data_IF_569794487352
#
_entry.id   IF_569794487352
#
_cell.length_a   1.000
_cell.length_b   1.000
_cell.length_c   1.000
_cell.angle_alpha   90.00
_cell.angle_beta   90.00
_cell.angle_gamma   90.00
#
_symmetry.space_group_name_H-M   'P 1'
#
loop_
_entity.id
_entity.type
_entity.pdbx_description
1 polymer ?
#
# COMPACT_ATOMS: atom_id res chain seq x y z
N UNK A 1 19.06 -48.11 4.05
CA UNK A 1 17.99 -47.62 2.79
C UNK A 1 17.24 -46.58 3.11
N UNK A 2 17.65 -45.57 2.20
CA UNK A 2 16.67 -44.48 2.77
C UNK A 2 15.74 -43.93 1.33
N UNK A 3 14.43 -44.07 1.36
CA UNK A 3 13.34 -43.68 1.16
C UNK A 3 13.77 -41.96 0.13
N UNK A 4 13.36 -42.26 -1.40
CA UNK A 4 13.53 -40.98 -2.16
C UNK A 4 12.41 -39.99 -1.29
N UNK A 5 12.72 -39.00 -1.30
CA UNK A 5 11.54 -37.35 -1.00
C UNK A 5 11.45 -37.53 -2.57
N UNK A 6 9.77 -37.88 -2.85
CA UNK A 6 9.43 -37.59 -4.00
C UNK A 6 9.18 -35.86 -3.75
N UNK A 7 9.79 -35.43 -4.63
CA UNK A 7 9.74 -33.73 -5.53
C UNK A 7 8.57 -33.76 -5.74
N UNK A 8 7.91 -33.01 -4.84
CA UNK A 8 6.26 -32.50 -5.19
C UNK A 8 6.24 -32.01 -6.81
N UNK A 9 5.09 -32.25 -7.58
CA UNK A 9 4.70 -32.40 -9.13
C UNK A 9 4.42 -30.60 -8.91
N UNK A 10 5.38 -29.80 -9.57
CA UNK A 10 4.97 -28.21 -9.68
C UNK A 10 3.49 -28.29 -10.88
N UNK A 11 2.65 -28.03 -10.18
CA UNK A 11 1.05 -27.80 -10.95
C UNK A 11 1.96 -26.97 -12.01
N UNK A 12 2.26 -26.69 -13.16
CA UNK A 12 2.37 -26.23 -13.96
C UNK A 12 1.05 -25.91 -14.88
N UNK A 13 0.72 -24.33 -14.64
CA UNK A 13 0.15 -23.56 -15.44
C UNK A 13 -0.05 -23.86 -16.46
N UNK A 14 -1.13 -24.34 -17.33
CA UNK A 14 -0.59 -24.38 -18.76
C UNK A 14 -1.02 -23.13 -19.73
N UNK A 15 -0.73 -23.38 -21.14
CA UNK A 15 -0.41 -22.25 -21.36
C UNK A 15 -1.94 -21.23 -21.89
N UNK A 16 -3.04 -22.58 -21.93
CA UNK A 16 -4.14 -22.04 -22.21
C UNK A 16 -4.90 -21.50 -21.29
N UNK A 17 -4.79 -21.70 -19.46
CA UNK A 17 -5.13 -20.79 -18.40
C UNK A 17 -4.00 -19.34 -18.73
N UNK A 18 -3.25 -19.13 -18.95
CA UNK A 18 -2.83 -18.09 -19.08
C UNK A 18 -3.79 -16.91 -20.16
N UNK A 19 -3.07 -17.69 -21.60
CA UNK A 19 -3.85 -17.22 -22.22
C UNK A 19 -5.04 -16.46 -22.54
N UNK A 20 -6.43 -17.69 -21.57
CA UNK A 20 -7.63 -17.07 -21.08
C UNK A 20 -7.51 -16.20 -20.15
N UNK A 21 -6.94 -15.75 -19.22
CA UNK A 21 -6.91 -15.15 -18.47
C UNK A 21 -6.36 -13.69 -19.22
N UNK A 22 -5.26 -13.83 -19.89
CA UNK A 22 -4.93 -12.16 -20.54
C UNK A 22 -6.11 -11.78 -21.69
N UNK A 23 -6.72 -12.75 -22.31
CA UNK A 23 -8.02 -12.47 -22.93
C UNK A 23 -8.72 -11.91 -22.13
N UNK A 24 -9.18 -12.13 -21.06
CA UNK A 24 -10.25 -11.76 -20.44
C UNK A 24 -10.34 -10.14 -19.46
N UNK A 25 -8.67 -10.41 -18.98
CA UNK A 25 -8.61 -8.70 -18.59
C UNK A 25 -8.50 -7.79 -19.80
N UNK A 26 -7.95 -7.98 -21.42
CA UNK A 26 -7.99 -7.02 -21.92
C UNK A 26 -9.22 -6.70 -22.83
N UNK A 27 -10.32 -7.60 -22.66
CA UNK A 27 -11.57 -7.85 -23.09
C UNK A 27 -12.65 -6.74 -21.87
N UNK A 28 -12.33 -7.26 -21.03
CA UNK A 28 -12.76 -6.21 -19.89
C UNK A 28 -12.32 -4.86 -19.70
N UNK A 29 -11.02 -4.25 -19.77
CA UNK A 29 -10.39 -3.22 -19.61
C UNK A 29 -11.35 -2.71 -20.95
N UNK A 30 -11.07 -3.52 -22.15
CA UNK A 30 -11.66 -2.53 -23.12
C UNK A 30 -13.33 -1.79 -23.17
N UNK A 31 -14.05 -3.29 -22.65
CA UNK A 31 -15.31 -2.56 -22.05
C UNK A 31 -15.68 -1.17 -21.15
N UNK A 32 -14.78 -1.51 -20.21
CA UNK A 32 -14.53 -0.31 -19.32
C UNK A 32 -13.71 1.24 -20.12
N UNK A 33 -13.16 1.31 -21.22
CA UNK A 33 -12.54 2.28 -21.40
C UNK A 33 -13.38 2.80 -22.74
N UNK A 34 -14.50 1.88 -22.60
CA UNK A 34 -15.42 2.22 -23.75
C UNK A 34 -16.95 2.79 -23.06
N UNK A 35 -16.97 2.49 -21.69
CA UNK A 35 -17.90 3.20 -20.80
C UNK A 35 -18.01 4.58 -20.52
N UNK A 36 -19.65 5.07 -20.66
CA UNK A 36 -19.77 6.46 -20.60
C UNK A 36 -18.98 7.66 -19.67
N UNK A 37 -18.69 6.74 -18.29
CA UNK A 37 -17.95 6.88 -16.86
C UNK A 37 -16.80 7.23 -17.33
N UNK A 38 -16.27 6.64 -18.43
CA UNK A 38 -14.92 6.20 -18.44
C UNK A 38 -14.19 7.66 -18.31
N UNK A 39 -13.15 7.93 -17.86
CA UNK A 39 -12.13 9.08 -18.04
C UNK A 39 -10.81 9.19 -18.82
N UNK A 40 -10.72 9.42 -19.90
CA UNK A 40 -9.78 9.40 -20.84
C UNK A 40 -9.08 10.18 -20.81
N UNK A 41 -9.22 11.19 -19.76
CA UNK A 41 -7.98 11.82 -19.23
C UNK A 41 -7.33 11.28 -18.10
N UNK A 42 -7.97 10.24 -17.76
CA UNK A 42 -6.56 9.89 -16.54
C UNK A 42 -4.94 9.32 -16.49
N UNK A 43 -4.18 10.44 -15.76
CA UNK A 43 -2.88 10.11 -15.97
C UNK A 43 -2.22 9.22 -15.19
N UNK A 44 -2.41 8.35 -14.81
CA UNK A 44 -2.35 7.19 -13.65
C UNK A 44 -2.28 7.75 -11.86
N UNK A 45 -2.83 8.94 -11.99
CA UNK A 45 -3.14 9.37 -10.39
C UNK A 45 -3.97 8.45 -9.36
N UNK A 46 -3.64 8.80 -8.07
CA UNK A 46 -4.43 7.56 -7.32
C UNK A 46 -6.25 8.55 -7.24
N UNK A 47 -7.12 8.27 -7.47
CA UNK A 47 -8.06 9.35 -6.80
C UNK A 47 -8.50 9.14 -5.38
N UNK A 48 -8.15 10.62 -4.74
CA UNK A 48 -8.91 11.15 -3.51
C UNK A 48 -10.12 10.49 -3.38
N UNK A 49 -10.56 10.33 -1.66
CA UNK A 49 -11.55 9.82 -1.05
C UNK A 49 -13.30 10.39 -1.77
N UNK A 50 -12.66 12.11 -2.04
CA UNK A 50 -14.06 12.39 -2.97
C UNK A 50 -14.42 12.01 -4.04
N UNK A 51 -13.30 11.39 -4.98
CA UNK A 51 -13.71 11.27 -5.92
C UNK A 51 -14.22 9.51 -6.44
N UNK A 52 -13.09 8.63 -5.95
CA UNK A 52 -14.09 7.76 -5.11
C UNK A 52 -15.59 7.51 -4.61
N UNK A 53 -16.34 8.54 -4.39
CA UNK A 53 -17.59 9.05 -3.88
C UNK A 53 -18.10 8.87 -5.54
N UNK A 54 -17.84 8.96 -6.38
CA UNK A 54 -18.59 8.60 -8.00
C UNK A 54 -17.67 7.38 -8.40
N UNK A 55 -18.97 6.37 -8.73
CA UNK A 55 -18.12 4.97 -8.93
C UNK A 55 -17.44 5.08 -10.36
N UNK A 56 -17.42 5.76 -10.96
CA UNK A 56 -16.71 5.91 -12.59
C UNK A 56 -15.14 6.52 -12.31
N UNK A 57 -14.98 6.70 -10.92
CA UNK A 57 -13.73 7.05 -10.49
C UNK A 57 -12.79 5.96 -10.59
N UNK A 58 -13.68 4.68 -10.57
CA UNK A 58 -12.80 3.50 -10.57
C UNK A 58 -12.69 2.83 -11.71
N UNK A 59 -13.60 3.22 -12.38
CA UNK A 59 -12.95 2.79 -14.09
C UNK A 59 -11.35 2.79 -14.61
N UNK A 60 -10.68 4.30 -14.59
CA UNK A 60 -9.59 3.92 -14.99
C UNK A 60 -8.27 3.30 -14.04
N UNK A 61 -8.46 3.14 -13.10
CA UNK A 61 -7.65 2.00 -12.21
C UNK A 61 -8.29 0.94 -12.35
N UNK A 62 -9.25 0.60 -12.68
CA UNK A 62 -9.45 -0.85 -12.74
C UNK A 62 -9.04 -1.53 -14.35
N UNK A 63 -9.01 -0.61 -15.48
CA UNK A 63 -8.35 -0.62 -16.70
C UNK A 63 -7.10 -0.80 -16.63
N UNK A 64 -6.34 0.28 -16.14
CA UNK A 64 -4.97 0.28 -15.44
C UNK A 64 -4.35 -1.37 -14.93
N UNK A 65 -4.92 -1.76 -14.21
CA UNK A 65 -4.35 -2.51 -13.31
C UNK A 65 -4.75 -3.97 -14.06
N UNK A 66 -5.76 -4.02 -14.68
CA UNK A 66 -6.06 -5.47 -15.66
C UNK A 66 -4.98 -5.51 -16.92
N UNK A 67 -5.03 -4.13 -17.91
CA UNK A 67 -3.56 -4.50 -18.70
C UNK A 67 -2.48 -4.74 -18.11
N UNK A 68 -2.11 -4.03 -16.41
CA UNK A 68 -0.84 -4.42 -16.14
C UNK A 68 -0.60 -6.03 -15.88
N UNK A 69 -1.88 -6.38 -15.50
CA UNK A 69 -1.71 -7.83 -15.24
C UNK A 69 -1.61 -9.05 -16.58
N UNK A 70 -2.43 -8.36 -17.45
CA UNK A 70 -1.98 -8.87 -18.86
C UNK A 70 -0.35 -8.94 -19.46
N UNK A 71 -0.13 -7.81 -19.26
CA UNK A 71 1.24 -7.83 -19.77
C UNK A 71 2.14 -8.37 -19.10
N UNK A 72 2.02 -8.40 -17.59
CA UNK A 72 3.00 -9.69 -17.09
C UNK A 72 2.08 -10.56 -17.60
N UNK A 73 1.42 -11.31 -17.44
CA UNK A 73 1.34 -12.60 -17.95
C UNK A 73 1.59 -12.81 -19.30
N UNK A 74 1.77 -11.83 -20.37
CA UNK A 74 2.11 -12.32 -21.74
C UNK A 74 3.54 -11.80 -22.17
N UNK A 75 4.43 -11.20 -20.87
CA UNK A 75 5.73 -11.39 -20.74
C UNK A 75 6.94 -12.50 -20.91
N UNK A 76 6.53 -13.61 -20.85
CA UNK A 76 6.82 -14.66 -20.26
C UNK A 76 7.94 -15.46 -19.56
N UNK A 77 7.99 -14.13 -18.82
CA UNK A 77 9.31 -14.00 -17.71
C UNK A 77 9.04 -14.98 -16.82
N UNK A 78 9.99 -16.04 -16.57
CA UNK A 78 9.83 -16.82 -15.43
C UNK A 78 10.08 -16.48 -13.88
N UNK A 79 8.75 -15.68 -13.53
CA UNK A 79 8.41 -14.85 -11.95
C UNK A 79 9.36 -13.77 -12.46
N UNK A 80 8.00 -12.72 -13.06
CA UNK A 80 8.10 -11.37 -13.08
C UNK A 80 8.38 -10.40 -11.67
N UNK A 81 9.38 -9.62 -11.44
CA UNK A 81 9.18 -8.83 -10.58
C UNK A 81 7.70 -7.99 -10.66
N UNK A 82 7.06 -7.95 -9.38
CA UNK A 82 5.92 -7.22 -8.91
C UNK A 82 5.77 -6.97 -7.94
N UNK A 83 5.79 -5.05 -7.70
CA UNK A 83 5.64 -4.81 -6.54
C UNK A 83 6.88 -5.07 -5.51
N UNK A 84 8.31 -5.27 -6.28
CA UNK A 84 9.50 -5.60 -5.63
C UNK A 84 9.77 -6.95 -5.54
N UNK A 85 9.03 -8.08 -5.71
CA UNK A 85 8.53 -9.32 -4.80
C UNK A 85 8.92 -10.02 -6.66
N UNK A 86 9.35 -11.43 -6.41
CA UNK A 86 9.48 -12.61 -7.48
C UNK A 86 7.99 -13.39 -7.35
N UNK A 87 7.07 -12.74 -8.06
CA UNK A 87 5.64 -12.89 -8.64
C UNK A 87 5.33 -14.23 -9.59
N UNK A 88 4.36 -14.90 -8.97
CA UNK A 88 3.75 -16.61 -9.70
C UNK A 88 3.36 -16.03 -10.84
N UNK A 89 2.87 -16.81 -12.16
CA UNK A 89 1.61 -17.18 -13.01
C UNK A 89 0.17 -16.96 -11.95
N UNK A 90 0.43 -17.92 -11.70
CA UNK A 90 -0.95 -18.23 -10.74
C UNK A 90 -0.97 -17.09 -9.51
N UNK A 91 -0.63 -16.15 -9.39
CA UNK A 91 -1.00 -14.86 -8.20
C UNK A 91 -1.60 -14.02 -9.47
N UNK A 92 -0.99 -14.28 -10.53
CA UNK A 92 -2.01 -12.63 -11.53
C UNK A 92 -2.89 -13.41 -12.24
N UNK A 93 -3.30 -14.93 -12.49
CA UNK A 93 -4.82 -15.63 -12.55
C UNK A 93 -5.58 -14.94 -11.85
N UNK A 94 -4.92 -16.05 -10.38
CA UNK A 94 -5.69 -15.54 -9.23
C UNK A 94 -6.56 -13.98 -9.26
N UNK A 95 -5.49 -12.97 -9.51
CA UNK A 95 -5.77 -11.59 -8.87
C UNK A 95 -6.42 -11.23 -10.10
N UNK A 96 -6.63 -11.09 -11.39
CA UNK A 96 -7.68 -11.31 -12.22
C UNK A 96 -8.43 -11.65 -12.14
N UNK A 97 -8.77 -13.14 -11.45
CA UNK A 97 -10.44 -13.55 -11.35
C UNK A 97 -11.02 -12.41 -9.87
N UNK A 98 -10.17 -12.23 -8.68
CA UNK A 98 -10.65 -11.45 -7.67
C UNK A 98 -10.99 -9.70 -8.41
N UNK A 99 -10.36 -9.34 -9.27
CA UNK A 99 -10.79 -8.13 -10.04
C UNK A 99 -12.07 -8.08 -10.84
N UNK A 100 -12.09 -9.03 -11.72
CA UNK A 100 -13.44 -9.01 -12.41
C UNK A 100 -14.22 -9.39 -11.47
N UNK A 101 -14.32 -10.56 -10.59
CA UNK A 101 -15.49 -10.49 -9.12
C UNK A 101 -15.71 -9.36 -8.29
N UNK A 102 -15.11 -8.76 -7.79
CA UNK A 102 -14.90 -7.32 -7.66
C UNK A 102 -15.31 -6.15 -8.22
N UNK A 103 -15.55 -6.11 -9.39
CA UNK A 103 -16.37 -5.49 -10.66
C UNK A 103 -17.68 -5.56 -10.96
N UNK A 104 -18.01 -7.17 -10.60
CA UNK A 104 -19.32 -7.25 -10.45
C UNK A 104 -20.07 -6.98 -9.12
N UNK A 105 -19.12 -7.06 -7.78
CA UNK A 105 -19.53 -6.67 -6.59
C UNK A 105 -19.75 -4.53 -6.72
N UNK A 106 -19.02 -4.01 -7.54
CA UNK A 106 -18.77 -2.21 -7.53
C UNK A 106 -20.57 -2.25 -8.42
N UNK A 107 -20.29 -3.03 -9.41
CA UNK A 107 -21.62 -2.94 -9.98
C UNK A 107 -23.44 -3.62 -9.09
N UNK A 108 -23.22 -4.32 -8.45
CA UNK A 108 -24.36 -4.40 -7.40
C UNK A 108 -24.82 -2.81 -6.34
N UNK A 109 -23.67 -2.01 -6.41
CA UNK A 109 -24.01 -0.91 -5.71
C UNK A 109 -24.01 0.42 -6.83
N UNK A 110 -23.45 0.21 -7.68
CA UNK A 110 -23.80 0.96 -9.23
C UNK A 110 -23.99 0.25 -10.03
N UNK A 111 -24.98 0.30 -10.37
CA UNK A 111 -25.69 -0.69 -11.45
C UNK A 111 -25.95 -0.02 -12.98
N UNK A 112 -26.01 1.62 -13.05
CA UNK A 112 -25.40 2.10 -14.13
C UNK A 112 -23.97 2.08 -14.67
N UNK A 113 -23.39 1.19 -13.95
CA UNK A 113 -22.22 0.94 -14.50
C UNK A 113 -22.41 0.14 -15.86
N UNK A 114 -22.37 -1.49 -15.22
CA UNK A 114 -23.22 -2.63 -16.17
C UNK A 114 -22.06 -2.93 -17.01
N UNK A 115 -20.71 -3.16 -16.51
CA UNK A 115 -19.68 -3.90 -17.91
C UNK A 115 -19.91 -5.20 -18.02
N UNK A 116 -20.31 -5.81 -16.88
CA UNK A 116 -20.16 -7.22 -16.39
C UNK A 116 -21.77 -7.74 -16.42
N UNK A 117 -21.90 -9.00 -17.08
CA UNK A 117 -23.11 -9.38 -17.28
C UNK A 117 -23.51 -10.08 -15.57
N UNK A 118 -22.48 -10.58 -14.87
CA UNK A 118 -22.69 -10.93 -13.65
C UNK A 118 -22.74 -9.97 -12.62
N UNK A 119 -23.43 -9.96 -11.25
CA UNK A 119 -23.78 -9.50 -10.36
C UNK A 119 -23.32 -10.56 -9.08
N UNK A 120 -22.64 -10.03 -8.37
CA UNK A 120 -22.20 -10.51 -7.25
C UNK A 120 -22.23 -9.57 -5.72
N UNK A 121 -23.06 -10.32 -4.80
CA UNK A 121 -22.79 -9.61 -3.73
C UNK A 121 -21.88 -9.84 -2.65
N UNK A 122 -21.14 -9.50 -1.93
CA UNK A 122 -19.46 -9.84 -0.87
C UNK A 122 -19.94 -9.49 0.68
N UNK A 123 -19.34 -10.25 1.21
CA UNK A 123 -18.73 -9.16 2.58
C UNK A 123 -17.98 -7.60 2.61
N UNK A 124 -18.84 -6.91 2.50
CA UNK A 124 -18.36 -5.21 2.46
C UNK A 124 -17.30 -4.57 4.27
N UNK A 125 -17.79 -5.62 5.04
CA UNK A 125 -17.62 -5.22 6.20
C UNK A 125 -16.92 -6.28 7.58
N UNK A 126 -16.07 -5.79 8.14
CA UNK A 126 -15.61 -6.89 9.37
C UNK A 126 -16.53 -6.54 10.47
N UNK A 127 -17.14 -7.06 11.03
CA UNK A 127 -17.93 -7.23 12.25
C UNK A 127 -16.87 -6.70 13.59
N UNK A 128 -17.45 -6.16 14.53
CA UNK A 128 -16.55 -5.63 15.86
C UNK A 128 -16.09 -6.96 16.64
N UNK A 129 -17.08 -8.29 16.44
CA UNK A 129 -16.68 -9.27 17.17
C UNK A 129 -15.77 -9.98 16.87
N UNK A 130 -15.85 -9.97 15.43
CA UNK A 130 -14.54 -10.63 14.37
C UNK A 130 -13.19 -9.58 14.60
N UNK A 131 -13.50 -8.65 14.53
CA UNK A 131 -12.16 -8.12 15.50
C UNK A 131 -11.74 -8.65 16.67
N UNK A 132 -12.63 -8.44 17.41
CA UNK A 132 -12.27 -9.06 19.16
C UNK A 132 -11.60 -10.59 19.14
N UNK A 133 -12.63 -11.42 17.95
CA UNK A 133 -12.37 -12.55 17.95
C UNK A 133 -10.84 -12.78 17.47
N UNK A 134 -10.53 -12.35 16.34
CA UNK A 134 -8.79 -12.18 15.95
C UNK A 134 -8.35 -11.51 16.62
N UNK A 135 -8.29 -10.47 17.68
CA UNK A 135 -7.54 -9.95 18.83
C UNK A 135 -7.26 -11.26 19.79
N UNK A 136 -8.37 -11.71 20.20
CA UNK A 136 -8.30 -13.04 21.37
C UNK A 136 -7.43 -14.06 20.65
N UNK A 137 -7.43 -14.37 19.37
CA UNK A 137 -6.62 -15.51 19.05
C UNK A 137 -5.63 -15.55 18.96
N UNK A 138 -5.12 -13.87 18.38
CA UNK A 138 -3.60 -13.68 18.53
C UNK A 138 -3.36 -13.69 19.80
N UNK A 139 -3.60 -13.14 21.17
CA UNK A 139 -3.08 -13.32 22.65
C UNK A 139 -3.19 -14.43 23.45
N UNK A 140 -4.11 -15.48 22.79
CA UNK A 140 -4.58 -17.12 23.22
C UNK A 140 -3.88 -17.72 22.41
N UNK A 141 -3.40 -18.08 21.84
CA UNK A 141 -2.68 -19.18 20.38
C UNK A 141 -3.51 -20.42 20.82
N UNK A 142 -2.91 -21.20 22.09
CA UNK A 142 -3.19 -22.47 22.64
C UNK A 142 -4.94 -22.30 23.06
N UNK A 143 -5.90 -21.13 23.32
CA UNK A 143 -7.59 -21.83 23.57
C UNK A 143 -7.60 -21.64 22.18
N UNK A 144 -7.26 -20.73 21.02
CA UNK A 144 -7.66 -20.50 19.91
C UNK A 144 -7.02 -21.83 19.20
N UNK A 145 -6.14 -22.91 19.38
CA UNK A 145 -6.14 -23.52 18.49
C UNK A 145 -7.41 -24.78 18.65
N UNK A 146 -8.01 -24.85 19.44
CA UNK A 146 -9.33 -25.43 19.29
C UNK A 146 -10.80 -24.34 18.92
N UNK A 147 -10.56 -23.69 18.57
CA UNK A 147 -11.57 -22.73 17.84
C UNK A 147 -11.50 -22.49 16.50
N UNK A 148 -12.62 -22.75 15.79
CA UNK A 148 -12.74 -22.27 14.11
C UNK A 148 -12.59 -20.81 13.90
N UNK A 149 -12.04 -20.27 13.39
CA UNK A 149 -12.43 -19.08 12.70
C UNK A 149 -12.43 -18.87 10.93
N UNK A 150 -13.30 -19.90 10.73
CA UNK A 150 -13.40 -19.84 9.03
C UNK A 150 -13.72 -19.22 8.21
N UNK A 151 -12.99 -18.45 7.08
CA UNK A 151 -12.74 -17.59 6.45
C UNK A 151 -12.03 -16.05 7.02
N UNK A 152 -12.42 -15.93 8.54
CA UNK A 152 -12.22 -14.59 8.63
C UNK A 152 -10.49 -14.57 9.02
N UNK A 153 -9.90 -15.76 9.11
CA UNK A 153 -8.52 -14.98 8.69
C UNK A 153 -7.86 -14.49 7.75
N UNK A 154 -8.57 -14.86 6.51
CA UNK A 154 -8.14 -14.71 5.60
C UNK A 154 -9.01 -13.53 4.95
N UNK A 155 -10.48 -13.04 5.29
CA UNK A 155 -10.58 -12.41 5.25
C UNK A 155 -10.06 -10.83 5.84
N UNK A 156 -9.88 -11.52 6.92
CA UNK A 156 -8.81 -9.94 7.80
C UNK A 156 -7.98 -9.76 7.04
N UNK A 157 -7.12 -10.46 6.40
CA UNK A 157 -5.82 -10.14 5.98
C UNK A 157 -5.59 -9.73 5.02
N UNK A 158 -6.81 -9.47 4.21
CA UNK A 158 -7.47 -8.83 2.81
C UNK A 158 -7.56 -7.80 3.27
N UNK A 159 -8.55 -7.52 3.70
CA UNK A 159 -9.42 -5.93 4.27
C UNK A 159 -7.97 -5.25 5.02
N UNK A 160 -6.69 -6.29 5.88
CA UNK A 160 -6.60 -5.65 6.39
C UNK A 160 -4.85 -4.45 5.91
N UNK A 161 -4.86 -4.97 3.75
CA UNK A 161 -4.00 -4.39 3.26
C UNK A 161 -3.84 -2.44 3.26
N UNK A 162 -4.75 -1.58 3.33
CA UNK A 162 -4.75 -0.45 3.75
C UNK A 162 -4.03 0.25 4.78
N UNK A 163 -4.07 -0.29 5.79
CA UNK A 163 -3.63 -0.36 7.37
C UNK A 163 -2.31 -1.08 7.18
N UNK A 164 -1.38 -2.02 6.56
CA UNK A 164 -0.04 -2.03 6.38
C UNK A 164 0.33 -1.16 5.23
N UNK A 165 -0.33 -0.48 4.62
CA UNK A 165 0.27 0.45 3.66
C UNK A 165 0.32 2.05 4.49
N UNK A 166 -0.41 2.23 5.24
CA UNK A 166 -0.42 3.16 6.39
C UNK A 166 0.72 2.71 7.17
N UNK A 167 0.71 1.85 7.92
CA UNK A 167 2.07 1.83 9.02
C UNK A 167 3.15 1.72 8.11
N UNK A 168 3.63 1.18 6.73
CA UNK A 168 4.59 1.29 5.79
C UNK A 168 4.91 3.09 5.82
N UNK A 169 4.28 3.77 5.48
CA UNK A 169 3.66 5.12 5.11
C UNK A 169 4.63 6.37 6.29
N UNK A 170 3.73 5.73 7.66
CA UNK A 170 4.37 6.35 8.58
C UNK A 170 5.67 5.72 9.02
N UNK A 171 6.14 4.62 8.94
CA UNK A 171 7.29 3.99 9.32
C UNK A 171 7.96 4.85 8.43
N UNK A 172 7.87 4.70 6.87
CA UNK A 172 9.47 5.80 5.70
C UNK A 172 9.33 6.78 6.07
N UNK A 173 8.25 7.34 6.56
CA UNK A 173 7.95 8.96 6.64
C UNK A 173 9.35 9.56 7.82
N UNK A 174 8.72 8.73 9.18
CA UNK A 174 9.78 8.37 10.23
C UNK A 174 11.38 8.34 10.11
N UNK A 175 11.24 7.52 9.26
CA UNK A 175 12.56 7.05 9.32
C UNK A 175 13.48 7.81 8.38
N UNK A 176 12.91 8.24 7.06
CA UNK A 176 13.32 9.45 6.50
C UNK A 176 13.75 10.73 7.12
N UNK A 177 13.50 10.83 8.07
CA UNK A 177 13.66 12.51 8.70
C UNK A 177 14.54 11.76 9.90
N UNK A 178 14.70 10.91 10.31
CA UNK A 178 15.33 10.64 11.83
C UNK A 178 14.37 10.83 12.69
N UNK A 179 12.94 10.52 12.33
CA UNK A 179 12.11 11.84 14.06
C UNK A 179 12.29 10.78 15.23
N UNK A 180 12.59 11.84 16.19
CA UNK A 180 13.05 11.23 17.76
C UNK A 180 11.68 12.08 18.18
N UNK A 181 11.42 13.35 18.28
CA UNK A 181 10.35 13.69 18.92
C UNK A 181 9.83 14.74 18.50
N UNK A 182 8.41 15.13 18.87
CA UNK A 182 7.88 16.55 18.67
C UNK A 182 7.54 17.29 20.34
N UNK A 183 8.00 18.44 20.16
CA UNK A 183 7.21 19.25 21.80
C UNK A 183 6.32 20.15 20.92
N UNK A 184 5.25 20.23 21.49
CA UNK A 184 3.93 21.11 21.63
C UNK A 184 3.69 21.75 22.69
N UNK A 185 4.18 23.18 22.55
CA UNK A 185 4.00 24.46 23.40
C UNK A 185 2.31 25.10 23.21
N UNK A 186 1.97 24.78 24.40
CA UNK A 186 0.32 25.84 24.47
C UNK A 186 0.81 27.07 25.51
N UNK A 187 1.25 27.81 25.73
CA UNK A 187 1.58 28.92 26.43
C UNK A 187 2.51 28.45 27.05
N UNK A 188 2.76 27.93 28.09
CA UNK A 188 3.41 27.70 30.02
C UNK A 188 3.52 26.00 29.63
N UNK A 189 2.65 25.94 28.78
CA UNK A 189 2.57 23.92 28.88
C UNK A 189 3.35 23.34 27.83
N UNK A 190 4.47 22.65 28.15
CA UNK A 190 4.88 21.71 26.69
C UNK A 190 4.39 20.04 27.23
N UNK A 191 4.37 19.68 26.02
CA UNK A 191 4.04 18.28 26.18
C UNK A 191 4.70 17.78 25.23
N UNK A 192 5.58 16.74 25.20
CA UNK A 192 6.73 15.96 24.06
C UNK A 192 5.83 14.91 23.76
N UNK A 193 5.32 15.02 22.82
CA UNK A 193 4.95 13.53 21.45
C UNK A 193 6.10 12.70 21.10
N UNK A 194 6.05 11.27 21.21
CA UNK A 194 7.16 10.45 20.13
C UNK A 194 5.95 9.89 19.04
N UNK A 195 4.62 10.32 19.24
CA UNK A 195 4.08 9.58 17.99
C UNK A 195 4.42 10.76 16.66
N UNK A 196 4.71 10.07 15.66
CA UNK A 196 4.89 10.99 14.74
C UNK A 196 3.41 11.46 13.60
N UNK A 197 3.74 13.21 13.96
CA UNK A 197 2.45 13.32 13.12
C UNK A 197 2.69 13.49 11.43
N UNK A 198 2.46 12.07 10.70
CA UNK A 198 2.75 12.15 9.46
C UNK A 198 1.65 13.15 8.35
N UNK A 199 0.17 13.20 8.97
CA UNK A 199 -0.65 14.03 8.58
C UNK A 199 0.25 15.61 8.27
N UNK A 200 0.89 15.98 9.46
CA UNK A 200 1.51 17.31 9.42
C UNK A 200 2.64 17.21 8.38
N UNK A 201 3.54 15.86 8.41
CA UNK A 201 4.61 16.08 7.67
C UNK A 201 4.18 15.97 6.20
N UNK A 202 3.34 15.37 5.73
CA UNK A 202 2.84 15.14 4.36
C UNK A 202 2.61 16.64 4.34
N UNK A 203 2.14 17.54 4.43
CA UNK A 203 1.94 19.08 4.70
C UNK A 203 2.89 19.63 4.06
N UNK A 204 4.01 19.24 5.42
CA UNK A 204 5.01 19.64 4.69
C UNK A 204 5.93 19.35 3.76
N UNK A 205 5.97 18.49 3.05
CA UNK A 205 6.05 17.46 1.72
C UNK A 205 5.81 18.18 0.54
N UNK A 206 4.40 18.41 0.44
CA UNK A 206 3.83 19.29 -0.25
C UNK A 206 4.28 20.52 -0.89
N UNK A 207 4.56 21.88 0.37
CA UNK A 207 4.92 23.08 0.28
C UNK A 207 6.37 22.86 -0.02
N UNK A 208 7.53 22.09 0.61
CA UNK A 208 8.94 22.37 0.84
C UNK A 208 9.61 21.09 0.69
N UNK A 209 9.07 20.05 0.64
CA UNK A 209 9.62 18.51 0.46
C UNK A 209 10.54 18.23 -1.22
N UNK A 210 10.28 19.28 -2.37
CA UNK A 210 11.49 19.44 -3.38
C UNK A 210 12.39 19.67 -3.33
N UNK A 211 12.65 20.46 -2.11
CA UNK A 211 13.92 21.37 -1.56
C UNK A 211 14.82 20.22 -0.92
N UNK A 212 14.01 19.45 -0.25
CA UNK A 212 14.76 18.04 0.89
C UNK A 212 14.75 17.42 0.24
N UNK A 213 14.22 16.49 -0.82
CA UNK A 213 14.01 15.40 -1.20
C UNK A 213 14.25 14.88 -2.69
N UNK A 214 14.54 14.08 -2.96
CA UNK A 214 14.55 13.39 -4.80
C UNK A 214 13.59 12.27 -4.67
N UNK A 215 12.01 12.73 -4.31
CA UNK A 215 11.30 11.45 -4.36
C UNK A 215 10.88 11.24 -5.88
N UNK A 216 10.76 9.79 -6.18
CA UNK A 216 10.44 9.41 -7.39
C UNK A 216 8.96 9.35 -7.10
N UNK A 217 8.17 10.17 -6.38
CA UNK A 217 6.40 9.72 -6.26
C UNK A 217 5.87 10.67 -6.41
N UNK A 218 4.55 11.14 -7.14
CA UNK A 218 3.46 12.09 -6.52
C UNK A 218 3.27 12.33 -5.17
N UNK A 219 3.49 13.55 -4.55
CA UNK A 219 3.31 13.89 -3.60
C UNK A 219 1.48 13.69 -2.82
N UNK A 220 0.72 13.91 -3.91
CA UNK A 220 -0.58 14.32 -3.61
C UNK A 220 -1.49 12.70 -3.96
N UNK A 221 -0.43 12.03 -5.01
CA UNK A 221 -0.98 10.69 -4.57
C UNK A 221 -0.72 9.90 -3.18
N UNK A 222 0.54 9.92 -2.55
CA UNK A 222 0.85 9.43 -1.20
C UNK A 222 0.10 9.87 -0.23
N UNK A 223 -0.71 11.33 -0.28
CA UNK A 223 -1.48 11.98 0.62
C UNK A 223 -2.94 10.99 0.67
N UNK A 224 -3.25 11.21 -0.97
CA UNK A 224 -4.87 9.99 -1.19
C UNK A 224 -4.80 8.80 -0.84
N UNK A 225 -3.74 8.38 -0.98
CA UNK A 225 -3.12 7.02 -0.62
C UNK A 225 -3.52 6.84 0.95
N UNK A 226 -2.31 7.69 1.83
CA UNK A 226 -2.40 7.67 3.38
C UNK A 226 -4.06 8.42 3.77
N UNK A 227 -5.17 9.17 3.29
CA UNK A 227 -5.85 9.51 3.23
C UNK A 227 -7.00 7.98 3.28
N UNK A 228 -7.07 7.78 2.28
CA UNK A 228 -7.81 6.26 1.84
C UNK A 228 -7.55 5.12 3.21
N UNK A 229 -6.26 4.94 3.06
CA UNK A 229 -5.69 3.79 4.06
C UNK A 229 -6.06 4.03 5.50
N UNK A 230 -6.45 5.12 6.08
CA UNK A 230 -6.53 5.26 7.52
C UNK A 230 -8.26 5.13 7.83
N UNK A 231 -9.13 5.00 6.89
CA UNK A 231 -10.83 4.70 6.75
C UNK A 231 -10.89 3.29 6.79
N UNK A 232 -9.93 2.42 6.48
CA UNK A 232 -9.87 1.11 7.16
C UNK A 232 -10.15 0.92 8.41
N UNK A 233 -9.08 1.71 9.69
CA UNK A 233 -9.11 1.81 10.71
C UNK A 233 -10.11 2.06 11.12
N UNK A 234 -11.20 2.74 10.41
CA UNK A 234 -12.33 3.75 11.56
C UNK A 234 -13.73 2.60 10.94
N UNK A 235 -13.39 2.41 10.19
CA UNK A 235 -14.88 1.74 9.86
C UNK A 235 -14.51 0.02 9.47
N UNK A 236 -13.45 -0.52 8.82
CA UNK A 236 -13.68 -1.81 9.06
C UNK A 236 -14.06 -2.38 7.20
N UNK A 237 -14.26 -1.44 6.61
CA UNK A 237 -14.99 -2.04 5.04
C UNK A 237 -13.93 -2.54 4.35
N UNK A 238 -14.15 -3.46 3.48
CA UNK A 238 -13.54 -4.28 2.62
C UNK A 238 -13.02 -2.99 1.68
N UNK A 239 -12.06 -2.66 1.12
CA UNK A 239 -11.60 -2.06 0.05
C UNK A 239 -10.50 -3.13 -1.50
N UNK A 240 -11.55 -2.33 -2.37
CA UNK A 240 -11.05 -3.50 -3.67
C UNK A 240 -10.01 -3.34 -3.89
N UNK A 241 -9.49 -4.74 -4.68
CA UNK A 241 -8.24 -5.18 -4.95
C UNK A 241 -7.19 -3.90 -6.37
N UNK A 242 -7.73 -4.01 -7.00
CA UNK A 242 -7.12 -2.66 -8.24
C UNK A 242 -6.80 -1.15 -7.02
N UNK A 243 -7.32 -1.01 -6.41
CA UNK A 243 -7.07 0.26 -5.27
C UNK A 243 -5.95 -0.43 -4.49
N UNK A 244 -5.92 -1.28 -3.98
CA UNK A 244 -4.66 -1.37 -3.21
C UNK A 244 -3.28 -1.51 -4.12
N UNK A 245 -3.54 -2.59 -5.27
CA UNK A 245 -2.59 -2.88 -5.86
C UNK A 245 -2.09 -1.21 -6.46
N UNK A 246 -2.92 -0.28 -7.19
CA UNK A 246 -2.32 0.81 -7.48
C UNK A 246 -2.07 1.55 -6.09
N UNK A 247 -2.50 1.73 -4.93
CA UNK A 247 -1.27 2.27 -3.77
C UNK A 247 -0.09 1.25 -4.05
N UNK A 248 -0.11 0.03 -3.71
CA UNK A 248 1.47 -0.62 -3.62
C UNK A 248 2.11 0.22 -4.79
N UNK A 249 1.85 0.04 -5.84
CA UNK A 249 2.06 0.79 -7.06
C UNK A 249 3.64 1.99 -6.63
N UNK A 250 2.25 2.99 -6.26
CA UNK A 250 2.93 4.10 -6.25
C UNK A 250 3.86 4.22 -4.96
N UNK A 251 3.33 3.37 -3.49
CA UNK A 251 4.04 3.77 -2.21
C UNK A 251 5.26 2.75 -2.63
N UNK A 252 6.16 1.32 -3.54
CA UNK A 252 6.50 0.72 -3.28
C UNK A 252 7.93 1.45 -4.08
N UNK A 253 7.55 2.46 -4.50
CA UNK A 253 8.79 3.59 -4.82
C UNK A 253 9.12 4.58 -4.18
N UNK A 254 8.40 4.47 -2.88
CA UNK A 254 9.68 5.26 -1.84
C UNK A 254 10.58 4.26 -1.14
N UNK A 255 10.43 3.03 -1.70
CA UNK A 255 11.44 1.87 -1.16
C UNK A 255 12.31 1.24 -1.79
N UNK A 256 12.39 1.39 -3.44
CA UNK A 256 12.78 1.43 -3.80
C UNK A 256 15.05 1.55 -3.71
N UNK A 257 15.26 2.85 -3.34
CA UNK A 257 16.44 3.41 -3.23
C UNK A 257 17.22 3.01 -1.79
N UNK A 258 16.76 2.10 -1.37
CA UNK A 258 17.71 1.85 -0.10
C UNK A 258 18.40 0.59 -0.40
N UNK A 259 19.60 0.91 -0.99
CA UNK A 259 20.67 -0.43 -1.26
C UNK A 259 21.95 0.05 -0.19
N UNK A 260 22.14 0.63 1.02
CA UNK A 260 22.99 1.33 1.63
C UNK A 260 22.78 0.06 3.05
N UNK A 261 24.26 0.23 3.19
CA UNK A 261 23.99 -0.63 4.72
C UNK A 261 23.32 0.26 5.82
N UNK A 262 21.87 0.69 6.02
CA UNK A 262 21.85 0.96 7.54
C UNK A 262 22.09 2.07 8.19
N UNK A 263 22.87 3.12 7.66
CA UNK A 263 23.59 3.60 8.88
C UNK A 263 23.51 5.43 8.34
N UNK A 264 22.97 5.58 7.32
CA UNK A 264 22.32 7.23 6.88
C UNK A 264 21.22 7.64 6.79
N UNK A 265 20.49 8.50 6.47
CA UNK A 265 19.29 8.93 5.61
C UNK A 265 20.27 9.53 4.35
N UNK A 266 19.69 8.66 3.72
CA UNK A 266 20.21 8.50 2.33
C UNK A 266 19.19 9.33 1.20
N UNK A 267 17.89 10.05 2.02
CA UNK A 267 16.75 10.65 0.77
C UNK A 267 17.27 11.98 1.07
N UNK A 268 17.75 12.55 1.48
CA UNK A 268 17.88 14.06 1.14
C UNK A 268 19.29 13.85 0.23
N UNK A 269 18.66 15.62 -0.57
CA UNK A 269 19.60 15.94 -1.65
C UNK A 269 20.73 16.31 -1.31
N UNK A 270 21.54 15.97 -1.92
CA UNK A 270 22.75 16.57 -2.02
C UNK A 270 23.11 18.24 -1.08
N UNK A 271 24.21 18.50 -0.73
CA UNK A 271 23.72 19.67 0.12
C UNK A 271 22.94 19.53 1.21
N UNK A 272 22.13 18.95 1.35
CA UNK A 272 21.18 19.34 2.05
C UNK A 272 21.40 18.37 3.62
N UNK A 273 21.37 18.95 4.58
CA UNK A 273 21.42 18.20 6.50
C UNK A 273 20.24 18.20 7.03
N UNK A 274 20.47 17.40 7.61
CA UNK A 274 19.44 17.34 9.12
C UNK A 274 18.87 18.13 9.70
N UNK A 275 20.25 19.45 10.22
CA UNK A 275 19.29 20.49 10.79
C UNK A 275 18.78 21.46 9.98
N UNK A 276 19.37 21.70 8.56
CA UNK A 276 18.41 22.31 7.69
C UNK A 276 17.03 22.02 7.55
N UNK A 277 16.92 20.50 7.61
CA UNK A 277 15.58 19.80 7.34
C UNK A 277 14.55 20.45 8.86
N UNK A 278 15.18 20.26 9.91
CA UNK A 278 14.73 20.28 10.96
C UNK A 278 14.68 21.97 11.75
N UNK A 279 15.10 23.11 11.03
CA UNK A 279 14.72 24.76 10.72
C UNK A 279 13.67 24.29 10.15
N UNK A 280 13.96 23.92 9.23
CA UNK A 280 12.33 24.21 7.96
C UNK A 280 11.15 23.74 8.42
N UNK A 281 11.38 22.42 9.35
CA UNK A 281 10.04 22.40 9.79
C UNK A 281 9.73 22.74 11.50
N UNK A 282 10.71 23.08 11.88
CA UNK A 282 9.96 23.96 12.97
C UNK A 282 9.65 25.22 12.64
N UNK A 283 9.90 25.73 11.47
CA UNK A 283 9.40 27.14 11.25
C UNK A 283 8.37 27.19 10.44
N UNK A 284 8.40 26.11 9.60
CA UNK A 284 6.71 25.24 8.97
C UNK A 284 5.63 25.39 10.03
N UNK A 285 6.24 24.76 11.17
CA UNK A 285 5.40 24.32 12.58
C UNK A 285 5.32 25.64 13.81
N UNK A 286 5.83 26.88 13.11
CA UNK A 286 5.65 27.99 14.55
C UNK A 286 4.35 27.98 14.34
N UNK A 287 3.78 28.51 15.68
CA UNK A 287 2.83 29.11 16.28
C UNK A 287 2.26 30.41 15.35
N UNK A 288 0.87 29.96 15.74
CA UNK A 288 -0.16 30.87 14.27
C UNK A 288 -0.95 31.36 15.63
N UNK A 289 -1.37 32.50 16.57
CA UNK A 289 -2.15 32.95 17.32
C UNK A 289 -3.41 32.90 16.80
N UNK A 290 -3.35 33.31 15.46
CA UNK A 290 -4.69 33.83 14.54
C UNK A 290 -5.39 32.72 14.63
N UNK A 291 -4.37 31.24 14.01
CA UNK A 291 -5.81 30.30 14.19
C UNK A 291 -5.91 29.14 15.33
N UNK A 292 -5.11 29.76 16.48
CA UNK A 292 -5.25 29.18 17.60
C UNK A 292 -4.08 27.74 17.59
N UNK A 293 -2.90 27.80 16.76
CA UNK A 293 -2.43 27.19 16.64
C UNK A 293 -0.89 26.64 17.21
N UNK A 294 -0.56 25.81 18.04
CA UNK A 294 0.26 25.99 19.09
C UNK A 294 1.81 25.56 18.35
N UNK A 295 2.67 26.19 18.73
CA UNK A 295 3.89 25.95 18.42
C UNK A 295 4.60 24.19 18.17
N UNK A 296 5.11 24.04 17.40
CA UNK A 296 5.86 22.61 17.32
C UNK A 296 7.20 22.21 17.19
N UNK A 297 7.95 21.70 18.08
CA UNK A 297 9.61 21.91 17.76
C UNK A 297 9.54 20.53 17.71
N UNK A 298 10.06 20.53 16.16
CA UNK A 298 10.53 18.75 15.91
C UNK A 298 12.29 18.69 16.13
N UNK A 299 12.11 17.43 16.64
CA UNK A 299 13.54 17.23 17.29
C UNK A 299 13.75 15.86 16.37
N UNK A 300 15.14 15.90 15.11
CA UNK A 300 15.42 14.83 14.33
C UNK A 300 16.74 14.11 14.47
N UNK A 301 17.24 13.28 14.51
CA UNK A 301 18.52 12.46 15.11
C UNK A 301 18.86 11.23 13.58
N UNK A 302 20.40 11.61 13.52
CA UNK A 302 21.00 10.63 13.02
C UNK A 302 21.17 9.43 13.00
N UNK A 303 20.31 8.93 14.46
CA UNK A 303 20.10 7.43 14.77
C UNK A 303 19.87 6.53 13.33
N UNK A 304 19.89 5.37 13.50
CA UNK A 304 19.13 4.35 12.99
C UNK A 304 17.58 3.97 13.07
N UNK A 305 17.39 4.39 11.94
CA UNK A 305 15.28 4.54 12.28
C UNK A 305 15.45 3.23 10.96
N UNK A 306 15.50 2.88 10.16
CA UNK A 306 15.48 2.29 8.92
C UNK A 306 15.77 0.57 8.97
N UNK A 307 15.45 0.60 10.08
CA UNK A 307 15.70 -1.13 10.03
C UNK A 307 15.12 -1.83 8.76
N UNK A 308 16.21 -2.26 7.87
CA UNK A 308 16.12 -3.51 6.85
C UNK A 308 15.77 -4.53 7.60
N UNK A 309 13.97 -5.16 8.01
CA UNK A 309 13.96 -6.53 7.97
C UNK A 309 14.10 -6.89 6.10
N UNK A 310 15.28 -7.71 6.19
CA UNK A 310 14.89 -8.04 4.33
C UNK A 310 13.99 -8.84 4.41
N UNK A 311 13.24 -8.60 3.18
CA UNK A 311 12.05 -10.10 2.77
C UNK A 311 13.58 -11.18 2.39
N UNK A 312 13.03 -12.64 3.10
CA UNK A 312 14.27 -13.73 2.63
C UNK A 312 13.15 -14.30 1.51
N UNK A 313 13.28 -14.21 0.44
CA UNK A 313 12.73 -14.97 -0.54
C UNK A 313 13.67 -16.30 -1.11
N UNK A 314 13.26 -17.13 -0.50
CA UNK A 314 14.16 -18.71 -0.43
C UNK A 314 13.77 -19.05 -2.11
N UNK A 315 13.39 -18.77 -2.72
CA UNK A 315 13.51 -19.19 -4.09
C UNK A 315 14.48 -18.24 -4.92
N UNK A 316 14.85 -17.15 -4.49
CA UNK A 316 16.38 -16.29 -4.66
C UNK A 316 17.15 -17.21 -4.07
N UNK A 317 18.09 -18.21 -4.58
CA UNK A 317 19.56 -18.57 -4.25
C UNK A 317 20.09 -17.94 -3.49
N UNK A 318 20.29 -17.50 -2.04
CA UNK A 318 21.38 -16.72 -1.27
C UNK A 318 22.94 -16.71 -2.02
N UNK A 319 23.08 -15.94 -2.71
CA UNK A 319 24.48 -14.99 -2.56
C UNK A 319 24.58 -14.73 -1.23
N UNK A 320 24.80 -15.09 -0.25
CA UNK A 320 24.81 -14.00 0.83
C UNK A 320 25.90 -13.60 0.75
N UNK A 321 25.70 -12.16 2.24
CA UNK A 321 26.76 -11.17 2.32
C UNK A 321 27.91 -11.80 1.96
N UNK A 322 29.26 -11.43 1.55
CA UNK A 322 30.22 -11.89 1.83
C UNK A 322 30.93 -12.12 3.27
N UNK A 323 31.13 -13.93 3.19
CA UNK A 323 31.58 -13.50 4.55
C UNK A 323 32.90 -12.93 4.95
N UNK A 324 32.83 -12.28 6.03
CA UNK A 324 34.24 -11.58 6.27
C UNK A 324 35.50 -12.03 6.48
#
# INVERSE_FOLDING_TARGET
>A
MARPINFRTENMISQKEITSAVMRCLEIASLIKSHEKYNSKYMGAFPSERELADPGAHLPVIAEQLEKIAEKLQSCQIKPNYLGVSTEATDFIALSEIIISEISELQFDSPELNITTEITASQKSISGYTFLNHARAASLPHTYSFIDLPDQKRTLQQFSAPFYIRLALEDKFRNMIGFKSLRVARGYLIQTEESFPVSLFIKFLMKKGSIFFALNVSLEDVKNIYSWSCKFVHTGQKEYRWLILKALDVVSQLFVNHQGSGERIETLKPGMTLDKLQTALNDFTKADKKRNIPERHWELSEKIYDVKHYIYDSRKRFMGPPRR
#
